data_IF_535138996958
#
_entry.id   IF_535138996958
#
_cell.length_a   1.000
_cell.length_b   1.000
_cell.length_c   1.000
_cell.angle_alpha   90.00
_cell.angle_beta   90.00
_cell.angle_gamma   90.00
#
_symmetry.space_group_name_H-M   'P 1'
#
loop_
_entity.id
_entity.type
_entity.pdbx_description
1 polymer ?
#
# COMPACT_ATOMS: atom_id res chain seq x y z
N UNK A 1 -14.77 14.25 10.93
CA UNK A 1 -13.62 14.34 9.60
C UNK A 1 -12.24 13.97 9.99
N UNK A 2 -11.96 13.04 10.44
CA UNK A 2 -10.44 12.72 10.67
C UNK A 2 -9.32 12.86 9.82
N UNK A 3 -8.77 13.72 10.21
CA UNK A 3 -7.15 14.04 9.89
C UNK A 3 -5.90 13.26 10.94
N UNK A 4 -4.63 12.66 9.97
CA UNK A 4 -3.84 11.84 10.35
C UNK A 4 -2.68 13.19 9.87
N UNK A 5 -2.16 13.02 10.93
CA UNK A 5 -0.35 13.67 10.93
C UNK A 5 0.74 12.36 10.98
N UNK A 6 1.49 13.27 10.30
CA UNK A 6 3.16 12.64 10.35
C UNK A 6 3.89 13.48 9.99
N UNK A 7 5.47 13.36 10.44
CA UNK A 7 5.93 14.08 10.34
C UNK A 7 8.03 13.59 9.75
N UNK A 8 8.98 14.26 9.64
CA UNK A 8 9.99 13.51 8.83
C UNK A 8 11.05 14.87 8.79
N UNK A 9 11.87 14.35 9.16
CA UNK A 9 13.10 15.62 9.51
C UNK A 9 14.38 15.14 8.39
N UNK A 10 14.88 15.30 7.52
CA UNK A 10 15.81 15.61 6.53
C UNK A 10 16.87 16.08 7.18
N UNK A 11 18.52 15.54 7.51
CA UNK A 11 19.69 16.72 7.67
C UNK A 11 20.76 16.13 6.48
N UNK A 12 21.18 16.93 6.62
CA UNK A 12 22.49 16.89 5.08
C UNK A 12 21.97 16.75 3.91
N UNK A 13 23.12 16.41 2.91
CA UNK A 13 22.17 16.47 1.17
C UNK A 13 22.02 15.15 1.28
N UNK A 14 21.61 15.14 -0.43
CA UNK A 14 21.08 13.97 -0.28
C UNK A 14 21.80 12.36 -0.16
N UNK A 15 23.08 12.88 -0.71
CA UNK A 15 23.25 11.12 -0.51
C UNK A 15 24.54 10.52 0.47
N UNK A 16 24.88 11.73 1.44
CA UNK A 16 24.99 11.74 2.68
C UNK A 16 24.85 11.61 3.84
N UNK A 17 23.17 12.20 3.71
CA UNK A 17 22.08 12.55 4.31
C UNK A 17 21.56 11.89 5.51
N UNK A 18 20.52 11.66 6.33
CA UNK A 18 19.73 11.11 6.78
C UNK A 18 18.48 11.39 7.34
N UNK A 19 17.68 11.05 7.42
CA UNK A 19 16.41 10.82 8.18
C UNK A 19 15.71 10.00 8.43
N UNK A 20 14.23 10.91 9.39
CA UNK A 20 13.63 10.50 10.37
C UNK A 20 11.92 10.69 9.63
N UNK A 21 11.58 9.60 10.04
CA UNK A 21 9.96 10.38 10.03
C UNK A 21 9.03 9.53 10.92
N UNK A 22 7.97 9.89 11.57
CA UNK A 22 6.98 9.41 13.05
C UNK A 22 5.32 9.39 11.76
N UNK A 23 5.09 8.90 12.54
CA UNK A 23 3.49 9.24 12.89
C UNK A 23 3.15 9.81 13.81
N UNK A 24 1.62 10.72 14.35
CA UNK A 24 1.22 10.97 15.34
C UNK A 24 0.88 10.07 16.35
N UNK A 25 0.25 8.77 16.12
CA UNK A 25 0.06 8.02 17.11
C UNK A 25 1.24 6.94 17.86
N UNK A 26 2.42 7.04 17.26
CA UNK A 26 3.74 6.62 17.75
C UNK A 26 3.79 4.93 17.17
N UNK A 27 2.99 4.65 16.38
CA UNK A 27 2.88 3.03 15.62
C UNK A 27 3.97 3.09 14.43
N UNK A 28 3.94 4.27 14.23
CA UNK A 28 4.99 4.21 12.26
C UNK A 28 5.89 5.13 13.26
N UNK A 29 7.51 4.65 12.95
CA UNK A 29 8.39 5.05 12.92
C UNK A 29 9.30 4.65 12.24
N UNK A 30 10.82 5.32 12.23
CA UNK A 30 11.62 4.64 11.06
C UNK A 30 12.61 5.83 10.56
N UNK A 31 13.78 5.29 10.39
CA UNK A 31 14.95 5.87 9.35
C UNK A 31 14.90 5.78 7.95
N UNK A 32 15.42 6.18 7.42
CA UNK A 32 15.56 6.17 5.96
C UNK A 32 17.01 7.48 5.11
N UNK A 33 17.30 6.94 4.33
CA UNK A 33 18.28 7.20 3.63
C UNK A 33 18.64 7.31 1.97
N UNK A 34 19.13 7.99 1.43
CA UNK A 34 19.47 7.93 -0.11
C UNK A 34 19.70 6.37 -0.29
N UNK A 35 20.69 5.30 0.37
CA UNK A 35 20.94 4.19 0.31
C UNK A 35 19.59 2.78 0.44
N UNK A 36 19.16 3.33 1.75
CA UNK A 36 17.67 2.55 1.53
C UNK A 36 16.80 3.11 0.73
N UNK A 37 16.46 3.70 0.33
CA UNK A 37 15.54 4.37 -1.11
C UNK A 37 15.88 3.54 -2.66
N UNK A 38 16.69 3.82 -2.41
CA UNK A 38 17.46 3.71 -3.82
C UNK A 38 18.61 2.46 -3.98
N UNK A 39 19.32 2.19 -2.85
CA UNK A 39 20.30 0.66 -2.60
C UNK A 39 19.62 -0.23 -1.86
N UNK A 40 20.25 -1.22 -2.06
CA UNK A 40 19.85 -2.08 -0.74
C UNK A 40 20.52 -2.18 0.68
N UNK A 41 20.19 -0.83 1.01
CA UNK A 41 20.85 -0.42 2.72
C UNK A 41 19.47 -0.74 3.49
N UNK A 42 19.87 -1.18 4.23
CA UNK A 42 18.97 -1.37 5.74
C UNK A 42 17.93 0.33 5.84
N UNK A 43 17.02 0.10 6.28
CA UNK A 43 15.73 1.15 6.47
C UNK A 43 14.82 1.35 5.83
N UNK A 44 14.00 2.13 5.84
CA UNK A 44 12.05 2.06 5.30
C UNK A 44 12.68 3.49 4.48
N UNK A 45 11.68 3.13 3.69
CA UNK A 45 11.41 4.63 2.59
C UNK A 45 9.94 5.05 1.84
N UNK A 46 10.05 6.34 1.43
CA UNK A 46 8.58 6.57 1.09
C UNK A 46 7.51 5.27 0.25
N UNK A 47 8.47 4.77 -0.39
CA UNK A 47 7.76 3.68 -1.65
C UNK A 47 6.94 2.68 -0.59
N UNK A 48 8.18 1.92 0.46
CA UNK A 48 7.51 1.17 1.41
C UNK A 48 6.19 1.28 2.33
N UNK A 49 6.35 2.84 2.74
CA UNK A 49 5.08 3.63 3.43
C UNK A 49 3.67 3.78 2.35
N UNK A 50 3.79 3.79 1.42
CA UNK A 50 2.96 3.77 0.33
C UNK A 50 2.35 2.23 0.44
N UNK A 51 3.31 1.95 0.00
CA UNK A 51 3.29 0.25 -0.02
C UNK A 51 2.34 -0.26 1.49
N UNK A 52 2.60 -0.04 2.54
CA UNK A 52 1.76 -0.11 3.31
C UNK A 52 0.54 0.21 4.07
N UNK A 53 0.44 1.66 3.51
CA UNK A 53 -0.63 2.10 3.12
C UNK A 53 -1.68 1.40 2.30
N UNK A 54 -1.52 1.05 1.13
CA UNK A 54 -1.50 0.40 0.17
C UNK A 54 -2.57 -0.68 0.63
N UNK A 55 -1.49 -1.59 1.09
CA UNK A 55 -1.81 -2.60 1.71
C UNK A 55 -2.69 -2.86 2.81
N UNK A 56 -3.09 -2.09 3.55
CA UNK A 56 -3.70 -2.17 4.94
C UNK A 56 -5.18 -1.57 4.51
N UNK A 57 -5.25 -0.34 3.61
CA UNK A 57 -6.50 0.29 2.92
C UNK A 57 -7.08 -0.93 2.44
N UNK A 58 -6.66 -1.89 1.40
CA UNK A 58 -7.09 -2.67 0.62
C UNK A 58 -7.58 -3.86 1.39
N UNK A 59 -6.84 -4.77 2.38
CA UNK A 59 -7.10 -5.71 2.76
C UNK A 59 -8.79 -5.02 3.72
N UNK A 60 -8.93 -4.32 4.45
CA UNK A 60 -9.74 -3.53 5.12
C UNK A 60 -11.02 -3.26 4.42
N UNK A 61 -10.92 -2.42 2.95
CA UNK A 61 -12.14 -2.67 2.00
C UNK A 61 -12.29 -3.88 1.81
N UNK A 62 -11.50 -4.72 1.16
CA UNK A 62 -11.99 -6.07 0.53
C UNK A 62 -12.87 -6.66 2.25
N UNK A 63 -12.10 -6.78 2.84
CA UNK A 63 -12.99 -7.46 4.19
C UNK A 63 -14.38 -6.65 4.29
N UNK A 64 -14.30 -5.29 4.25
CA UNK A 64 -16.15 -4.80 4.55
C UNK A 64 -17.19 -5.16 3.35
N UNK A 65 -16.68 -5.23 1.84
CA UNK A 65 -16.92 -5.96 0.57
C UNK A 65 -17.52 -7.31 0.74
N UNK A 66 -16.80 -8.21 1.86
CA UNK A 66 -17.56 -9.39 1.84
C UNK A 66 -18.17 -9.18 2.85
N UNK A 67 -18.34 -8.69 3.78
CA UNK A 67 -19.17 -9.02 4.84
C UNK A 67 -20.55 -8.09 4.64
N UNK A 68 -20.24 -6.95 3.93
CA UNK A 68 -22.03 -6.46 3.22
C UNK A 68 -22.29 -7.57 2.07
N UNK A 69 -21.82 -8.23 2.05
CA UNK A 69 -21.93 -9.38 0.85
C UNK A 69 -22.52 -11.06 1.45
N UNK A 70 -22.86 -10.60 2.91
CA UNK A 70 -22.98 -11.82 4.12
C UNK A 70 -22.00 -12.77 4.21
N UNK A 71 -20.74 -12.40 4.00
CA UNK A 71 -19.58 -13.74 4.01
C UNK A 71 -18.40 -12.85 4.39
N UNK A 72 -18.32 -12.90 5.78
CA UNK A 72 -17.17 -12.27 6.61
C UNK A 72 -16.49 -13.07 6.55
N UNK A 73 -14.79 -12.48 6.13
CA UNK A 73 -13.41 -13.42 5.92
C UNK A 73 -13.16 -13.51 7.47
N UNK A 74 -12.60 -14.94 7.01
CA UNK A 74 -11.63 -15.25 8.66
C UNK A 74 -10.37 -14.09 8.11
N UNK A 75 -9.97 -13.94 6.94
CA UNK A 75 -8.53 -13.27 6.86
C UNK A 75 -9.15 -12.84 5.48
N UNK A 76 -8.03 -11.26 5.17
CA UNK A 76 -7.51 -10.50 4.30
C UNK A 76 -6.14 -10.72 4.05
N UNK A 77 -5.02 -10.92 3.64
CA UNK A 77 -3.77 -10.67 3.13
C UNK A 77 -3.88 -10.27 2.37
N UNK A 78 -3.11 -8.77 1.68
CA UNK A 78 -2.37 -8.68 0.87
C UNK A 78 -1.12 -7.88 1.05
N UNK A 79 -0.19 -8.16 -0.08
CA UNK A 79 1.50 -7.47 -0.09
C UNK A 79 1.23 -6.60 -1.24
N UNK A 80 1.50 -5.43 -1.23
CA UNK A 80 1.65 -4.62 -1.88
C UNK A 80 3.14 -4.04 -2.33
N UNK A 81 3.44 -4.21 -3.65
CA UNK A 81 4.31 -3.66 -4.19
C UNK A 81 4.39 -2.10 -4.91
N UNK A 82 5.25 -1.39 -4.33
CA UNK A 82 5.56 0.03 -5.08
C UNK A 82 6.44 -0.21 -5.57
N UNK A 83 6.74 0.25 -7.16
CA UNK A 83 8.00 0.80 -7.83
C UNK A 83 8.12 2.20 -7.65
N UNK A 84 9.36 2.64 -7.74
CA UNK A 84 9.88 3.86 -8.33
C UNK A 84 10.74 3.45 -8.97
N UNK A 85 10.41 4.67 -10.40
CA UNK A 85 11.71 4.57 -11.25
C UNK A 85 12.09 5.70 -11.96
N UNK A 86 13.16 5.83 -12.58
CA UNK A 86 13.74 7.19 -13.28
C UNK A 86 13.01 6.87 -14.82
N UNK A 87 12.11 8.11 -14.80
CA UNK A 87 11.32 8.36 -16.36
C UNK A 87 11.85 9.97 -16.42
N UNK A 88 12.87 9.94 -17.90
CA UNK A 88 13.30 11.05 -18.05
C UNK A 88 14.25 11.64 -16.98
N UNK A 89 14.48 12.73 -17.06
CA UNK A 89 15.17 13.39 -15.76
C UNK A 89 14.53 13.19 -14.13
N UNK A 90 13.21 12.49 -14.12
CA UNK A 90 12.92 12.58 -12.86
C UNK A 90 12.44 11.00 -12.11
N UNK A 91 12.37 10.93 -11.23
CA UNK A 91 11.79 9.77 -10.47
C UNK A 91 10.16 9.97 -10.34
N UNK A 92 10.07 8.51 -10.66
CA UNK A 92 8.99 8.30 -10.70
C UNK A 92 8.01 7.02 -9.74
N UNK A 93 7.04 7.10 -9.13
CA UNK A 93 6.42 6.05 -8.31
C UNK A 93 5.50 5.80 -9.45
N UNK A 94 5.42 4.86 -10.02
CA UNK A 94 4.75 4.03 -11.33
C UNK A 94 4.06 3.05 -11.80
N UNK A 95 4.17 2.13 -10.24
CA UNK A 95 3.54 0.95 -10.50
C UNK A 95 3.03 0.40 -8.81
N UNK A 96 2.14 0.31 -8.74
CA UNK A 96 1.92 -0.86 -7.15
C UNK A 96 0.94 -2.11 -7.41
N UNK A 97 1.71 -3.16 -7.28
CA UNK A 97 1.43 -4.51 -7.55
C UNK A 97 0.48 -4.95 -6.40
N UNK A 98 -0.72 -4.97 -6.28
CA UNK A 98 -1.17 -5.96 -5.48
C UNK A 98 -1.40 -7.96 -4.90
N UNK A 99 -1.24 -8.62 -4.81
CA UNK A 99 -1.49 -9.54 -3.71
C UNK A 99 -1.94 -10.48 -3.03
N UNK A 100 -3.51 -10.49 -3.30
CA UNK A 100 -4.02 -10.40 -2.35
C UNK A 100 -4.42 -12.21 -2.34
N UNK A 101 -4.80 -12.53 -0.66
CA UNK A 101 -5.07 -13.87 -0.30
C UNK A 101 -6.29 -14.10 0.38
N UNK A 102 -7.25 -14.29 0.36
CA UNK A 102 -8.50 -14.17 1.35
C UNK A 102 -9.06 -15.47 1.62
N UNK A 103 -9.18 -15.63 2.75
CA UNK A 103 -9.76 -16.97 3.57
C UNK A 103 -11.77 -16.68 4.05
N UNK A 104 -12.52 -17.04 3.07
CA UNK A 104 -13.95 -16.48 2.79
C UNK A 104 -14.71 -17.73 2.81
N UNK A 105 -15.24 -18.55 3.95
CA UNK A 105 -15.70 -19.27 4.29
C UNK A 105 -17.59 -19.26 3.55
N UNK A 106 -17.99 -20.31 2.08
CA UNK A 106 -18.83 -20.26 1.24
C UNK A 106 -18.97 -19.05 0.44
N UNK A 107 -18.14 -18.31 0.32
CA UNK A 107 -18.20 -17.51 -0.98
C UNK A 107 -17.57 -18.24 -2.41
N UNK A 108 -18.29 -17.89 -3.35
CA UNK A 108 -18.22 -18.27 -4.74
C UNK A 108 -17.28 -17.68 -5.74
N UNK A 109 -15.87 -18.26 -6.90
CA UNK A 109 -14.87 -17.40 -6.91
C UNK A 109 -15.84 -16.13 -8.06
N UNK A 110 -16.94 -16.34 -8.49
CA UNK A 110 -17.17 -15.70 -9.55
C UNK A 110 -17.41 -14.18 -8.56
N UNK A 111 -17.97 -14.10 -7.45
CA UNK A 111 -18.67 -13.33 -6.48
C UNK A 111 -17.47 -12.35 -5.90
N UNK A 112 -16.20 -13.44 -5.75
CA UNK A 112 -14.84 -13.17 -5.09
C UNK A 112 -14.32 -11.92 -6.05
N UNK A 113 -14.08 -12.47 -7.68
CA UNK A 113 -13.49 -11.39 -8.10
C UNK A 113 -13.97 -10.23 -8.54
N UNK A 114 -15.62 -10.59 -8.23
CA UNK A 114 -16.44 -9.19 -8.36
C UNK A 114 -16.34 -8.16 -7.23
N UNK A 115 -16.24 -8.30 -6.19
CA UNK A 115 -15.70 -7.81 -4.72
C UNK A 115 -14.31 -7.56 -5.23
N UNK A 116 -13.45 -8.10 -5.89
CA UNK A 116 -12.05 -7.45 -5.83
C UNK A 116 -11.53 -6.85 -6.88
N UNK A 117 -13.04 -6.41 -8.08
CA UNK A 117 -12.59 -5.55 -8.30
C UNK A 117 -13.08 -4.26 -8.02
N UNK A 118 -14.56 -4.31 -7.54
CA UNK A 118 -15.25 -3.07 -6.77
C UNK A 118 -14.42 -2.71 -5.68
N UNK A 119 -13.26 -3.22 -4.72
CA UNK A 119 -12.13 -3.24 -3.79
C UNK A 119 -11.19 -2.49 -4.73
N UNK A 120 -10.74 -2.84 -6.19
CA UNK A 120 -9.96 -1.88 -6.35
C UNK A 120 -10.48 -0.28 -6.73
N UNK A 121 -11.91 -0.59 -7.57
CA UNK A 121 -11.93 0.93 -7.83
C UNK A 121 -12.47 1.63 -6.50
N UNK A 122 -13.17 1.08 -5.38
CA UNK A 122 -13.47 1.67 -4.22
C UNK A 122 -12.26 2.15 -2.99
N UNK A 123 -11.30 1.42 -2.99
CA UNK A 123 -10.18 1.75 -1.97
C UNK A 123 -9.88 3.33 -2.01
N UNK A 124 -10.06 3.99 -0.87
CA UNK A 124 -9.67 5.27 -0.65
C UNK A 124 -8.42 5.56 -1.37
N UNK A 125 -7.01 4.65 -0.93
CA UNK A 125 -5.89 4.91 -1.08
C UNK A 125 -5.52 4.52 -2.71
N UNK A 126 -6.06 3.76 -3.29
CA UNK A 126 -6.07 3.53 -4.64
C UNK A 126 -6.41 4.36 -5.32
N UNK A 127 -7.83 4.83 -4.71
CA UNK A 127 -8.57 6.07 -5.40
C UNK A 127 -7.75 7.37 -5.39
N UNK A 128 -6.49 7.75 -4.39
CA UNK A 128 -5.53 8.52 -4.24
C UNK A 128 -4.55 8.85 -5.20
N UNK A 129 -3.97 7.53 -5.57
CA UNK A 129 -2.66 7.07 -6.52
C UNK A 129 -3.53 6.61 -8.18
N UNK A 130 -4.35 6.92 -8.51
CA UNK A 130 -5.46 6.47 -9.30
C UNK A 130 -4.74 7.65 -11.00
N UNK A 131 -4.30 7.04 -11.71
CA UNK A 131 -4.18 8.13 -13.00
C UNK A 131 -2.73 8.53 -13.12
N UNK A 132 -1.96 8.35 -12.01
CA UNK A 132 -0.43 8.54 -11.54
C UNK A 132 0.20 6.89 -11.28
N UNK A 133 -0.61 5.90 -10.84
CA UNK A 133 0.04 5.08 -10.15
C UNK A 133 -0.90 4.00 -11.00
N UNK A 134 0.19 3.08 -11.74
CA UNK A 134 -0.55 1.56 -12.39
C UNK A 134 -1.06 0.84 -11.23
N UNK A 135 -2.00 0.47 -10.92
CA UNK A 135 -2.42 -0.58 -10.01
C UNK A 135 -2.53 -1.98 -10.28
N UNK A 136 -1.84 -3.19 -10.45
CA UNK A 136 -2.83 -4.15 -10.81
C UNK A 136 -3.03 -5.05 -9.17
N UNK A 137 -3.85 -6.00 -9.51
CA UNK A 137 -4.52 -6.86 -8.93
C UNK A 137 -4.30 -8.14 -8.94
N UNK A 138 -3.52 -9.31 -8.25
CA UNK A 138 -3.82 -10.79 -8.37
C UNK A 138 -4.53 -11.37 -7.41
N UNK A 139 -5.68 -11.75 -7.18
CA UNK A 139 -5.68 -12.28 -6.15
C UNK A 139 -6.72 -13.46 -5.79
N UNK A 140 -6.23 -14.49 -5.27
CA UNK A 140 -6.66 -16.01 -4.60
C UNK A 140 -7.46 -15.97 -3.28
N UNK A 141 -8.94 -16.85 -4.21
CA UNK A 141 -9.58 -16.87 -2.52
C UNK A 141 -9.30 -18.63 -2.29
N UNK A 142 -8.69 -18.42 -0.52
CA UNK A 142 -8.71 -20.01 -0.27
C UNK A 142 -7.56 -20.27 0.66
#
# INVERSE_FOLDING_TARGET
>A
MPTRTASATWEGGLKGGRGKFEGESGSMAGAYSFGSRFEEQKGSNPEELLAAAEAACFSMALSSNFEKAGKPPVSVETQARCTIEKVGDAFKITRMALVVRANVPGLEEPVFRELVEKTRTGCPVSGALKGNVEISVDAKLG
#
